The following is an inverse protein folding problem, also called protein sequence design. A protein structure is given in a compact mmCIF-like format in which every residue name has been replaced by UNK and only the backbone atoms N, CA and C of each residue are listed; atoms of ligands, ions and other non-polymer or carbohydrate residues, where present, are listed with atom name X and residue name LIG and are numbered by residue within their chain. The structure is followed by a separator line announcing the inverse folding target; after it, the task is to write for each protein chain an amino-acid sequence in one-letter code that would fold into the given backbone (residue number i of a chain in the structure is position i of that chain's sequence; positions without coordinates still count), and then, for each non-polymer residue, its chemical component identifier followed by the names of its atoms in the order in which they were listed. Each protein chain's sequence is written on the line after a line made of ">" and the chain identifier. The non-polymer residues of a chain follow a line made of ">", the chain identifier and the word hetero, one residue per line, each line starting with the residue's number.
data_IF_635423534914
#
_entry.id   IF_635423534914
#
_cell.length_a   1.000
_cell.length_b   1.000
_cell.length_c   1.000
_cell.angle_alpha   90.00
_cell.angle_beta   90.00
_cell.angle_gamma   90.00
#
_symmetry.space_group_name_H-M   'P 1'
#
loop_
_entity.id
_entity.type
_entity.pdbx_description
1 polymer ?
#
# COMPACT_ATOMS: atom_id res chain seq x y z
N UNK A 1 -9.34 25.81 12.35
CA UNK A 1 -10.19 24.83 13.10
C UNK A 1 -9.09 23.79 13.39
N UNK A 2 -8.78 23.78 15.19
CA UNK A 2 -7.96 23.08 15.40
C UNK A 2 -8.59 21.53 15.59
N UNK A 3 -7.10 20.73 15.06
CA UNK A 3 -7.66 19.61 15.56
C UNK A 3 -6.84 18.79 16.48
N UNK A 4 -7.93 18.49 17.18
CA UNK A 4 -7.12 17.71 19.01
C UNK A 4 -6.52 16.67 19.15
N UNK A 5 -5.59 16.31 19.32
CA UNK A 5 -4.90 14.91 19.83
C UNK A 5 -4.71 14.65 20.98
N UNK A 6 -5.86 13.13 21.18
CA UNK A 6 -5.30 12.93 22.80
C UNK A 6 -4.52 11.65 22.92
N UNK A 7 -3.59 12.13 23.91
CA UNK A 7 -2.99 10.78 23.99
C UNK A 7 -3.38 10.31 25.47
N UNK A 8 -3.63 9.34 25.55
CA UNK A 8 -4.35 8.84 26.81
C UNK A 8 -3.01 7.72 27.52
N UNK A 9 -2.49 8.14 28.85
CA UNK A 9 -1.87 7.28 29.53
C UNK A 9 -2.00 7.54 31.42
N UNK A 10 -3.16 6.23 31.54
CA UNK A 10 -2.87 6.04 32.70
C UNK A 10 -3.54 6.62 33.79
N UNK A 11 -4.51 6.02 34.79
CA UNK A 11 -5.37 6.19 35.60
C UNK A 11 -6.39 7.87 35.82
N UNK A 12 -7.66 7.31 35.41
CA UNK A 12 -8.73 7.99 35.86
C UNK A 12 -8.66 8.44 37.34
N UNK A 13 -8.72 9.47 38.28
CA UNK A 13 -9.15 9.93 39.64
C UNK A 13 -9.56 11.00 39.17
N UNK A 14 -11.02 11.36 39.39
CA UNK A 14 -11.59 12.82 39.63
C UNK A 14 -11.07 14.09 39.47
N UNK A 15 -11.23 15.15 38.37
CA UNK A 15 -11.71 16.58 38.53
C UNK A 15 -12.37 16.94 37.65
N UNK A 16 -13.27 17.80 38.11
CA UNK A 16 -13.93 18.87 37.72
C UNK A 16 -13.39 19.54 37.46
N UNK A 17 -13.01 20.02 36.27
CA UNK A 17 -12.50 21.07 35.33
C UNK A 17 -13.16 22.52 34.54
N UNK A 18 -13.56 23.41 35.29
CA UNK A 18 -14.35 24.39 34.66
C UNK A 18 -13.07 25.21 34.00
N UNK A 19 -12.82 25.63 32.56
CA UNK A 19 -11.77 25.95 32.34
C UNK A 19 -11.74 27.59 32.95
N UNK A 20 -11.30 28.02 33.40
CA UNK A 20 -11.29 29.54 33.52
C UNK A 20 -9.26 29.79 33.12
N UNK A 21 -9.68 30.93 31.97
CA UNK A 21 -8.23 31.37 31.39
C UNK A 21 -7.72 32.23 32.57
N UNK A 22 -6.50 31.99 33.15
CA UNK A 22 -5.51 32.38 33.75
C UNK A 22 -4.72 33.14 32.91
N UNK A 23 -5.16 34.91 32.83
CA UNK A 23 -4.36 35.90 32.64
C UNK A 23 -3.53 35.89 34.10
N UNK A 24 -2.31 36.57 33.77
CA UNK A 24 -1.71 37.16 34.71
C UNK A 24 -1.54 38.96 34.41
N UNK A 25 -1.23 39.86 35.95
CA UNK A 25 -1.02 41.17 35.37
C UNK A 25 -0.27 41.65 34.62
N UNK A 26 0.75 40.90 34.39
CA UNK A 26 1.45 41.22 33.29
C UNK A 26 1.80 41.26 31.41
N UNK A 27 0.16 40.71 31.38
CA UNK A 27 -0.31 40.35 29.88
C UNK A 27 0.56 39.40 28.85
N UNK A 28 0.87 38.28 30.17
CA UNK A 28 1.88 37.08 29.02
C UNK A 28 0.79 35.94 28.82
N UNK A 29 1.24 35.22 27.90
CA UNK A 29 -0.19 34.48 28.16
C UNK A 29 0.82 32.66 28.57
N UNK A 30 0.88 32.18 29.17
CA UNK A 30 1.46 30.63 29.84
C UNK A 30 1.61 29.90 28.65
N UNK A 31 1.10 29.94 27.63
CA UNK A 31 1.31 29.21 26.23
C UNK A 31 2.63 29.18 25.72
N UNK A 32 3.78 30.10 26.42
CA UNK A 32 5.07 29.74 25.42
C UNK A 32 6.17 28.89 26.28
N UNK A 33 5.29 28.22 27.29
CA UNK A 33 6.63 27.91 28.53
C UNK A 33 6.40 26.21 28.13
N UNK A 34 5.08 25.80 27.63
CA UNK A 34 4.65 24.30 27.47
C UNK A 34 5.26 23.44 25.92
N UNK A 35 4.92 23.92 25.32
CA UNK A 35 6.22 23.92 24.00
C UNK A 35 7.41 24.28 23.81
N UNK A 36 8.48 23.57 24.04
CA UNK A 36 9.43 24.19 22.80
C UNK A 36 9.58 24.23 21.06
N UNK A 37 9.26 25.46 20.58
CA UNK A 37 9.10 25.45 18.95
C UNK A 37 11.06 24.48 19.08
N UNK A 38 10.43 22.97 18.23
CA UNK A 38 11.47 22.57 17.85
C UNK A 38 11.66 23.26 16.68
N UNK A 39 13.29 23.32 16.52
CA UNK A 39 13.54 24.17 15.43
C UNK A 39 13.74 23.38 14.64
N UNK A 40 12.59 23.77 13.51
CA UNK A 40 12.67 22.85 11.93
C UNK A 40 13.47 23.10 11.19
N UNK A 41 14.43 24.24 11.68
CA UNK A 41 15.46 24.85 10.70
C UNK A 41 16.69 23.74 10.63
N UNK A 42 16.78 22.50 11.14
CA UNK A 42 17.70 21.71 11.24
C UNK A 42 17.61 20.88 10.22
N UNK A 43 16.77 20.36 9.95
CA UNK A 43 15.95 19.36 8.77
C UNK A 43 16.36 19.96 7.66
N UNK A 44 15.89 21.20 6.96
CA UNK A 44 15.78 21.76 5.90
C UNK A 44 17.06 22.68 5.77
N UNK A 45 17.09 22.52 4.46
CA UNK A 45 18.16 23.47 3.63
C UNK A 45 18.11 25.02 4.13
N UNK A 46 18.55 26.04 4.24
CA UNK A 46 18.55 27.07 4.31
C UNK A 46 18.21 27.71 2.87
N UNK A 47 17.45 28.79 2.65
CA UNK A 47 16.70 29.55 1.91
C UNK A 47 18.07 29.53 0.86
N UNK A 48 19.18 29.83 1.43
CA UNK A 48 20.53 30.59 0.69
C UNK A 48 21.44 29.43 0.11
N UNK A 49 21.15 28.05 1.00
CA UNK A 49 22.15 27.14 0.73
C UNK A 49 21.39 26.87 -1.02
N UNK A 50 20.08 26.31 0.11
CA UNK A 50 19.50 25.88 -2.07
C UNK A 50 19.57 27.08 -2.96
N UNK A 51 19.44 28.39 -2.62
CA UNK A 51 19.77 29.46 -4.07
C UNK A 51 21.01 29.53 -4.63
N UNK A 52 22.02 28.73 -3.62
CA UNK A 52 23.63 29.51 -4.05
C UNK A 52 23.93 27.72 -4.89
N UNK A 53 23.39 26.58 -4.59
CA UNK A 53 23.75 25.06 -4.88
C UNK A 53 22.83 24.91 -6.65
N UNK A 54 21.78 25.74 -6.73
CA UNK A 54 21.28 25.81 -8.09
C UNK A 54 21.32 27.21 -8.66
N UNK A 55 22.25 28.25 -8.29
CA UNK A 55 22.46 29.38 -9.06
C UNK A 55 21.05 30.10 -9.47
N UNK A 56 20.14 30.29 -8.45
CA UNK A 56 19.32 31.11 -8.35
C UNK A 56 18.86 32.12 -7.84
N UNK A 57 18.50 32.79 -7.49
CA UNK A 57 18.08 34.20 -6.32
C UNK A 57 17.11 33.50 -5.24
N UNK A 58 17.48 34.04 -4.13
CA UNK A 58 16.45 34.10 -2.73
C UNK A 58 15.21 33.73 -2.90
N UNK A 59 14.71 34.46 -3.36
CA UNK A 59 13.65 35.03 -4.56
C UNK A 59 12.30 33.64 -4.81
N UNK A 60 13.63 33.12 -5.50
CA UNK A 60 13.07 32.44 -6.70
C UNK A 60 12.58 30.97 -5.96
N UNK A 61 13.99 31.30 -5.13
CA UNK A 61 13.49 29.74 -3.98
C UNK A 61 12.23 29.72 -3.15
N UNK A 62 12.12 30.77 -2.73
CA UNK A 62 11.12 31.40 -1.75
C UNK A 62 9.77 30.78 -2.34
N UNK A 63 10.30 31.62 -3.56
CA UNK A 63 8.33 31.67 -4.28
C UNK A 63 8.40 30.01 -5.21
N UNK A 64 9.08 29.20 -5.17
CA UNK A 64 8.90 27.85 -5.30
C UNK A 64 8.59 26.96 -3.76
N UNK A 65 9.40 27.06 -2.76
CA UNK A 65 8.56 26.56 -1.52
C UNK A 65 7.59 27.12 -1.30
N UNK A 66 6.90 28.66 -1.66
CA UNK A 66 5.76 28.37 -1.05
C UNK A 66 4.96 28.37 -1.89
N UNK A 67 5.08 28.12 -3.18
CA UNK A 67 4.01 27.39 -4.23
C UNK A 67 3.10 28.77 -4.70
N UNK A 68 3.88 29.95 -5.07
CA UNK A 68 3.87 30.91 -5.45
C UNK A 68 3.26 30.81 -7.21
N UNK A 69 2.18 30.99 -7.56
CA UNK A 69 2.01 31.32 -9.02
C UNK A 69 3.07 31.83 -9.91
N UNK A 70 2.89 31.35 -10.95
CA UNK A 70 3.94 31.76 -12.02
C UNK A 70 5.42 31.44 -12.03
N UNK A 71 5.76 30.28 -11.74
CA UNK A 71 6.77 29.68 -11.45
C UNK A 71 7.00 28.53 -12.76
N UNK A 72 8.12 28.65 -13.45
CA UNK A 72 7.95 27.33 -14.43
C UNK A 72 8.00 25.90 -13.75
N UNK A 73 7.56 24.88 -14.21
CA UNK A 73 8.31 22.92 -14.05
C UNK A 73 9.36 23.30 -13.59
N UNK A 74 10.29 23.75 -14.45
CA UNK A 74 11.85 23.42 -14.75
C UNK A 74 12.01 23.99 -13.50
N UNK A 75 12.10 25.24 -13.16
CA UNK A 75 12.67 25.88 -11.78
C UNK A 75 11.68 25.11 -10.67
N UNK A 76 10.87 25.09 -10.67
CA UNK A 76 10.04 23.99 -9.60
C UNK A 76 11.25 23.08 -9.51
N UNK A 77 11.00 21.63 -10.54
CA UNK A 77 12.03 20.93 -10.03
C UNK A 77 13.17 20.91 -9.78
N UNK A 78 13.95 21.86 -10.32
CA UNK A 78 15.36 22.07 -10.18
C UNK A 78 15.44 22.16 -8.67
N UNK A 79 14.75 23.52 -8.23
CA UNK A 79 14.95 24.12 -6.93
C UNK A 79 14.37 22.81 -5.73
N UNK A 80 13.38 21.77 -6.24
CA UNK A 80 13.07 20.67 -5.40
C UNK A 80 13.62 19.65 -4.84
N UNK A 81 14.58 19.51 -6.21
CA UNK A 81 15.92 18.37 -6.52
C UNK A 81 16.70 18.58 -5.60
N UNK A 82 17.38 19.94 -5.47
CA UNK A 82 17.98 20.79 -4.74
C UNK A 82 17.81 20.76 -2.79
N UNK A 83 16.39 20.79 -2.79
CA UNK A 83 16.25 20.79 -1.07
C UNK A 83 16.36 19.01 -1.08
N UNK A 84 15.94 18.36 -1.91
CA UNK A 84 16.11 16.81 -1.56
C UNK A 84 17.49 16.42 -1.25
N UNK A 85 18.49 16.93 -2.54
CA UNK A 85 19.54 16.51 -2.60
C UNK A 85 20.89 17.07 -1.17
N UNK A 86 20.26 18.32 -0.95
CA UNK A 86 20.92 19.09 0.35
C UNK A 86 20.12 18.93 1.71
N UNK A 87 18.82 18.00 1.62
CA UNK A 87 18.69 17.46 3.34
C UNK A 87 20.09 17.24 4.50
N UNK A 88 20.19 17.39 4.93
CA UNK A 88 20.53 17.05 6.09
C UNK A 88 20.28 15.60 6.64
N UNK A 89 20.64 14.44 6.64
CA UNK A 89 20.01 13.30 6.85
C UNK A 89 20.49 12.33 8.39
N UNK A 90 21.19 13.38 8.59
CA UNK A 90 21.87 13.20 9.92
C UNK A 90 20.70 13.57 11.08
N UNK A 91 20.27 14.60 10.48
CA UNK A 91 19.12 15.16 11.39
C UNK A 91 17.74 14.52 11.29
N UNK A 92 17.97 13.44 10.34
CA UNK A 92 16.68 12.08 10.42
C UNK A 92 16.77 11.45 11.67
N UNK A 93 15.82 11.07 12.72
CA UNK A 93 16.36 10.64 13.59
C UNK A 93 17.06 11.02 14.52
N UNK A 94 17.36 12.38 14.60
CA UNK A 94 18.12 13.06 16.14
C UNK A 94 17.28 13.05 17.12
N UNK A 95 17.61 13.12 18.70
CA UNK A 95 16.76 13.05 19.23
C UNK A 95 15.81 14.34 19.66
N UNK A 96 14.60 14.71 19.37
CA UNK A 96 13.83 15.83 19.59
C UNK A 96 13.44 16.50 18.39
N UNK A 97 13.67 15.64 16.84
CA UNK A 97 13.33 16.47 15.88
C UNK A 97 11.92 14.98 15.67
N UNK A 98 10.82 15.25 15.22
CA UNK A 98 10.27 14.43 14.89
C UNK A 98 9.77 14.47 13.43
N UNK A 99 9.98 13.39 12.42
CA UNK A 99 9.78 13.54 11.21
C UNK A 99 8.72 12.57 10.82
N UNK A 100 7.76 12.81 10.00
CA UNK A 100 6.54 11.85 9.47
C UNK A 100 7.26 11.38 8.17
N UNK A 101 6.77 9.82 8.13
CA UNK A 101 6.81 9.12 6.85
C UNK A 101 5.53 9.19 6.38
N UNK A 102 5.02 9.29 5.08
CA UNK A 102 3.94 9.63 4.61
C UNK A 102 3.32 8.03 3.97
N UNK A 103 2.17 7.45 4.25
CA UNK A 103 2.03 6.56 3.58
C UNK A 103 0.43 7.02 2.58
N UNK A 104 0.99 6.74 1.14
CA UNK A 104 0.45 7.51 0.22
C UNK A 104 -0.51 6.82 -0.92
N UNK A 105 -2.34 7.03 -1.17
CA UNK A 105 -2.80 6.15 -1.50
C UNK A 105 -3.59 7.90 -2.64
N UNK A 106 -4.43 6.46 -3.38
CA UNK A 106 -4.92 7.12 -4.72
C UNK A 106 -6.83 6.64 -4.45
N UNK A 107 -7.39 7.49 -4.32
CA UNK A 107 -8.69 6.66 -4.46
C UNK A 107 -9.97 7.40 -3.48
N UNK A 108 -11.22 6.54 -3.23
CA UNK A 108 -12.40 7.06 -2.20
C UNK A 108 -11.73 5.60 -1.21
N UNK A 109 -11.82 4.73 -1.47
CA UNK A 109 -11.65 3.79 -0.36
C UNK A 109 -10.20 3.41 -0.16
N UNK A 110 -10.29 3.60 1.38
CA UNK A 110 -8.93 3.26 2.37
C UNK A 110 -9.07 2.40 3.32
N UNK A 111 -9.25 1.22 3.93
CA UNK A 111 -9.41 0.40 4.61
C UNK A 111 -9.92 -1.28 4.04
N UNK A 112 -9.25 -1.81 3.26
CA UNK A 112 -9.47 -3.43 3.19
C UNK A 112 -8.84 -3.62 4.18
N UNK A 113 -8.74 -5.21 4.44
CA UNK A 113 -8.10 -5.85 5.23
C UNK A 113 -6.77 -5.81 4.85
N UNK A 114 -6.52 -5.58 3.94
CA UNK A 114 -4.78 -5.80 2.80
C UNK A 114 -4.33 -4.56 3.64
N UNK A 115 -4.59 -3.11 3.09
CA UNK A 115 -4.37 -1.98 3.73
C UNK A 115 -4.05 -2.09 5.59
N UNK A 116 -5.07 -2.57 5.96
CA UNK A 116 -4.70 -2.58 7.69
C UNK A 116 -3.32 -3.57 7.84
N UNK A 117 -3.22 -4.85 6.97
CA UNK A 117 -2.14 -5.66 7.40
C UNK A 117 -1.10 -4.67 6.82
N UNK A 118 -0.96 -4.10 6.00
CA UNK A 118 0.07 -2.92 5.22
C UNK A 118 0.57 -2.01 6.27
N UNK A 119 -0.47 -1.43 7.01
CA UNK A 119 -0.12 -0.60 7.65
C UNK A 119 0.33 -0.51 9.38
N UNK A 120 -0.38 -2.11 9.36
CA UNK A 120 0.34 -2.89 10.62
C UNK A 120 1.74 -2.62 10.28
N UNK A 121 2.47 -3.41 9.14
CA UNK A 121 3.93 -3.74 8.99
C UNK A 121 4.32 -2.89 9.26
N UNK A 122 4.32 -1.43 8.41
CA UNK A 122 4.70 -0.13 8.44
C UNK A 122 5.16 0.69 10.22
N UNK A 123 3.74 0.33 10.78
CA UNK A 123 3.57 0.73 12.09
C UNK A 123 4.62 -0.10 12.83
N UNK A 124 4.73 -1.13 12.76
CA UNK A 124 5.79 -1.83 13.49
C UNK A 124 7.00 -1.76 13.13
N UNK A 125 7.21 -1.21 12.05
CA UNK A 125 9.11 -1.19 11.36
C UNK A 125 8.93 0.61 12.03
N UNK A 126 8.25 1.50 12.34
CA UNK A 126 8.08 2.71 12.59
C UNK A 126 8.45 2.30 13.79
N UNK A 127 7.84 1.34 14.93
CA UNK A 127 7.86 1.61 16.33
C UNK A 127 9.40 1.82 17.15
N UNK A 128 10.58 1.52 16.37
CA UNK A 128 12.01 2.33 17.30
C UNK A 128 12.49 3.37 16.61
N UNK A 129 11.83 3.98 16.18
CA UNK A 129 11.76 5.12 15.24
C UNK A 129 11.59 6.64 15.91
N UNK A 130 11.66 7.62 15.39
CA UNK A 130 11.30 9.12 15.73
C UNK A 130 9.99 9.25 14.61
N UNK A 131 10.10 8.69 14.26
CA UNK A 131 8.81 9.22 13.00
C UNK A 131 7.73 8.76 13.17
N UNK A 132 6.53 9.56 12.80
CA UNK A 132 5.30 9.90 13.09
C UNK A 132 4.69 9.21 11.89
N UNK A 133 3.59 8.27 11.25
CA UNK A 133 2.99 7.73 10.17
C UNK A 133 1.91 9.08 10.01
N UNK A 134 1.91 9.68 8.30
CA UNK A 134 1.12 10.20 7.77
C UNK A 134 0.66 9.65 6.67
N UNK A 135 -1.08 9.65 6.94
CA UNK A 135 -1.81 8.80 5.84
C UNK A 135 -2.63 10.43 5.15
N UNK A 136 -1.90 10.14 3.14
CA UNK A 136 -1.79 11.16 2.37
C UNK A 136 -3.17 10.46 1.36
N UNK A 137 -4.02 10.95 1.29
CA UNK A 137 -4.96 11.04 0.23
C UNK A 137 -4.42 12.02 -1.53
N UNK A 138 -4.03 11.11 -2.03
CA UNK A 138 -3.14 11.89 -3.32
C UNK A 138 -4.09 12.65 -4.41
N UNK A 139 -5.60 12.15 -4.24
CA UNK A 139 -6.43 12.80 -4.82
C UNK A 139 -6.67 13.88 -4.27
N UNK A 140 -6.52 14.33 -2.86
CA UNK A 140 -7.07 15.16 -2.29
C UNK A 140 -5.65 16.48 -1.83
N UNK A 141 -5.00 16.24 -2.23
CA UNK A 141 -3.72 16.42 -1.93
C UNK A 141 -3.04 17.77 -2.33
N UNK A 142 -3.45 17.64 -3.57
CA UNK A 142 -2.88 19.05 -5.02
C UNK A 142 -3.31 20.77 -4.66
N UNK A 143 -2.41 21.49 -3.59
CA UNK A 143 -2.85 22.75 -3.90
C UNK A 143 -2.69 22.97 -5.14
N UNK A 144 -3.07 24.24 -5.82
CA UNK A 144 -4.00 24.68 -7.44
C UNK A 144 -1.48 24.86 -7.60
N UNK A 145 -1.42 24.21 -8.68
CA UNK A 145 -0.48 24.01 -9.26
C UNK A 145 1.14 23.95 -8.68
N UNK A 146 1.24 22.91 -7.02
CA UNK A 146 1.87 22.57 -7.00
C UNK A 146 2.25 20.99 -6.89
N UNK A 147 3.64 20.45 -6.54
CA UNK A 147 3.89 19.05 -6.80
C UNK A 147 3.35 18.17 -5.98
N UNK A 148 3.29 17.02 -6.11
CA UNK A 148 3.19 16.45 -4.59
C UNK A 148 4.81 16.18 -3.66
N UNK A 149 5.32 16.01 -3.94
CA UNK A 149 6.92 16.14 -3.69
C UNK A 149 6.76 17.49 -2.46
N UNK A 150 6.48 18.29 -3.32
CA UNK A 150 6.41 20.00 -2.62
C UNK A 150 5.60 19.91 -1.34
N UNK A 151 4.35 19.59 -1.69
CA UNK A 151 3.31 19.34 -1.02
C UNK A 151 3.78 18.47 0.44
N UNK A 152 4.24 17.05 0.33
CA UNK A 152 4.75 16.82 1.46
C UNK A 152 5.99 16.73 2.33
N UNK A 153 6.96 17.76 1.50
CA UNK A 153 8.51 18.68 1.78
C UNK A 153 7.37 19.79 2.88
N UNK A 154 6.66 20.46 2.29
CA UNK A 154 5.95 22.02 3.71
C UNK A 154 5.07 20.61 4.86
N UNK A 155 4.89 19.33 4.70
CA UNK A 155 3.76 19.27 5.85
C UNK A 155 4.86 18.51 6.51
N UNK A 156 6.45 18.68 6.42
CA UNK A 156 7.14 17.91 6.92
C UNK A 156 7.96 16.52 7.12
N UNK A 157 7.28 16.52 5.58
CA UNK A 157 7.73 14.85 5.14
C UNK A 157 8.78 14.01 4.66
N UNK A 158 9.62 13.18 5.64
CA UNK A 158 10.77 12.53 4.93
C UNK A 158 10.99 11.86 3.65
N UNK A 159 9.86 11.18 4.10
CA UNK A 159 9.39 10.33 2.11
C UNK A 159 8.52 9.97 2.66
N UNK A 160 7.78 8.69 1.24
CA UNK A 160 6.66 8.40 1.61
C UNK A 160 6.82 6.76 0.51
N UNK A 161 6.09 5.95 1.59
CA UNK A 161 5.29 4.73 0.73
C UNK A 161 4.25 4.85 0.44
N UNK A 162 4.38 4.82 -1.28
CA UNK A 162 3.10 4.80 -2.22
C UNK A 162 2.74 3.68 -2.32
N UNK A 163 1.30 3.59 -1.97
CA UNK A 163 0.17 2.09 -2.61
C UNK A 163 -0.11 3.03 -4.26
N UNK A 164 0.49 1.84 -4.96
CA UNK A 164 0.62 2.40 -6.12
C UNK A 164 -0.73 2.05 -6.85
N UNK A 165 -1.34 2.63 -8.10
CA UNK A 165 -2.63 2.02 -9.07
C UNK A 165 -1.97 2.33 -10.27
N UNK A 166 -2.04 1.83 -11.45
CA UNK A 166 -1.99 1.86 -12.77
C UNK A 166 -1.94 3.49 -13.26
N UNK A 167 -2.65 4.37 -12.56
CA UNK A 167 -2.68 5.44 -13.18
C UNK A 167 -1.77 6.78 -12.26
N UNK A 168 -0.98 5.77 -11.91
CA UNK A 168 -0.31 7.03 -10.82
C UNK A 168 1.41 7.73 -11.63
N UNK A 169 1.81 6.77 -12.35
CA UNK A 169 2.83 6.77 -13.16
C UNK A 169 3.26 7.91 -13.38
N UNK A 170 2.56 9.36 -13.58
CA UNK A 170 2.82 10.40 -13.60
C UNK A 170 2.91 11.01 -12.49
N UNK A 171 2.98 11.03 -11.04
CA UNK A 171 3.27 10.53 -9.87
C UNK A 171 3.72 10.26 -9.74
N UNK A 172 4.83 9.57 -10.33
CA UNK A 172 6.15 8.57 -9.92
C UNK A 172 7.48 9.70 -10.79
N UNK A 173 6.77 9.79 -11.97
CA UNK A 173 7.81 10.83 -12.67
C UNK A 173 7.62 12.14 -12.48
N UNK A 174 7.26 12.52 -11.55
CA UNK A 174 7.06 13.78 -10.65
C UNK A 174 8.37 13.62 -9.33
N UNK A 175 7.52 12.71 -8.52
CA UNK A 175 8.78 12.69 -7.48
C UNK A 175 9.97 11.65 -7.64
N UNK A 176 10.38 11.08 -8.91
CA UNK A 176 11.66 11.00 -9.35
C UNK A 176 12.01 12.37 -9.78
N UNK A 177 11.70 12.84 -10.61
CA UNK A 177 12.63 14.20 -10.92
C UNK A 177 12.63 15.06 -10.06
N UNK A 178 11.96 15.55 -8.76
CA UNK A 178 12.62 15.95 -7.65
C UNK A 178 13.25 15.34 -7.04
N UNK A 179 13.59 14.25 -6.87
CA UNK A 179 14.69 13.07 -6.06
C UNK A 179 13.61 12.89 -4.86
N UNK A 180 12.47 12.99 -4.31
CA UNK A 180 12.13 12.70 -2.98
C UNK A 180 12.02 11.33 -2.75
N UNK A 181 12.35 11.26 -1.24
CA UNK A 181 12.35 9.67 -0.97
C UNK A 181 11.29 8.43 -1.17
N UNK A 182 11.33 7.86 -2.05
CA UNK A 182 9.83 7.02 -2.79
C UNK A 182 10.30 5.68 -2.60
N UNK A 183 9.52 4.69 -2.06
CA UNK A 183 9.14 3.34 -2.28
C UNK A 183 7.64 3.23 -2.39
N UNK A 184 7.38 2.41 -3.85
CA UNK A 184 6.29 2.21 -4.02
C UNK A 184 5.87 0.94 -4.10
N UNK A 185 4.91 0.44 -3.67
CA UNK A 185 3.78 -1.28 -3.22
C UNK A 185 3.11 -1.54 -4.56
N UNK A 186 3.19 -2.92 -4.48
CA UNK A 186 2.06 -3.85 -5.54
C UNK A 186 2.27 -3.06 -7.46
N UNK A 187 3.02 -2.49 -7.59
CA UNK A 187 3.58 -1.82 -9.00
C UNK A 187 4.92 -2.03 -8.78
N UNK A 188 5.56 -2.09 -10.35
CA UNK A 188 7.36 -2.48 -10.43
C UNK A 188 7.51 -1.13 -11.33
N UNK A 189 8.24 -0.16 -10.85
CA UNK A 189 8.56 0.82 -11.36
C UNK A 189 10.19 0.72 -12.00
N UNK A 190 10.96 1.10 -12.99
CA UNK A 190 11.78 1.16 -13.52
C UNK A 190 12.11 2.49 -13.69
N UNK A 191 12.90 2.58 -12.48
CA UNK A 191 13.64 4.31 -12.11
C UNK A 191 14.81 3.84 -10.80
N UNK A 192 15.54 4.45 -11.59
CA UNK A 192 17.01 4.76 -10.81
C UNK A 192 16.62 5.47 -9.19
N UNK A 193 15.23 6.12 -9.15
CA UNK A 193 15.17 7.34 -8.25
C UNK A 193 13.80 6.93 -7.35
N UNK A 194 13.77 5.75 -7.38
CA UNK A 194 12.03 5.28 -6.72
C UNK A 194 12.57 3.72 -6.25
N UNK A 195 12.40 3.37 -5.36
CA UNK A 195 12.50 1.97 -4.82
C UNK A 195 10.56 1.49 -5.01
N UNK A 196 11.20 0.11 -5.89
CA UNK A 196 9.72 -0.47 -5.33
C UNK A 196 9.39 -1.80 -4.64
N UNK A 197 8.76 -2.38 -3.86
CA UNK A 197 7.93 -3.71 -3.11
C UNK A 197 7.56 -3.95 -3.81
N UNK A 198 7.05 -5.37 -4.19
CA UNK A 198 6.04 -5.87 -4.72
C UNK A 198 6.14 -7.76 -4.30
N UNK A 199 5.16 -8.65 -4.39
CA UNK A 199 5.09 -9.89 -4.06
C UNK A 199 5.66 -10.33 -5.83
N UNK A 200 6.45 -11.61 -6.16
CA UNK A 200 6.91 -12.90 -6.51
C UNK A 200 5.60 -13.89 -6.66
N UNK A 201 4.30 -13.78 -7.00
CA UNK A 201 3.23 -14.89 -6.84
C UNK A 201 3.77 -16.61 -7.61
N UNK A 202 4.33 -16.21 -8.61
CA UNK A 202 4.75 -17.11 -9.78
C UNK A 202 4.59 -18.46 -9.57
N UNK A 203 5.49 -19.04 -8.91
CA UNK A 203 5.95 -20.27 -8.18
C UNK A 203 4.86 -20.68 -6.89
N UNK A 204 4.17 -19.99 -6.08
CA UNK A 204 2.67 -20.08 -5.58
C UNK A 204 1.91 -20.56 -5.79
N UNK A 205 1.86 -19.73 -6.97
CA UNK A 205 0.49 -20.07 -7.77
C UNK A 205 0.66 -21.20 -8.62
N UNK A 206 1.81 -21.65 -9.23
CA UNK A 206 2.09 -22.70 -9.75
C UNK A 206 1.75 -24.13 -8.93
N UNK A 207 2.56 -23.81 -7.56
CA UNK A 207 2.39 -24.76 -6.65
C UNK A 207 0.30 -25.29 -6.48
N UNK A 208 -0.47 -24.17 -6.11
CA UNK A 208 -1.43 -24.52 -5.80
C UNK A 208 -1.90 -24.76 -7.05
N UNK A 209 -1.93 -24.26 -8.79
CA UNK A 209 -2.40 -25.10 -9.26
C UNK A 209 -2.44 -26.72 -9.68
N UNK A 210 -0.89 -26.72 -9.27
CA UNK A 210 -0.53 -28.30 -9.25
C UNK A 210 -1.24 -29.35 -8.42
N UNK A 211 -1.18 -28.77 -7.03
CA UNK A 211 -2.44 -29.49 -5.75
C UNK A 211 -3.69 -29.67 -6.76
N UNK A 212 -4.29 -28.84 -7.06
CA UNK A 212 -5.40 -29.05 -8.49
C UNK A 212 -5.46 -30.06 -9.17
N UNK A 213 -4.31 -30.32 -10.31
CA UNK A 213 -3.88 -31.02 -11.02
C UNK A 213 -3.73 -32.49 -10.49
N UNK A 214 -3.16 -32.60 -9.44
CA UNK A 214 -3.12 -33.99 -8.44
C UNK A 214 -3.32 -34.75 -7.86
N UNK A 215 -4.75 -33.67 -7.56
CA UNK A 215 -6.10 -33.99 -7.03
C UNK A 215 -7.08 -34.53 -8.49
N UNK A 216 -6.42 -34.53 -9.41
CA UNK A 216 -7.35 -34.98 -10.74
C UNK A 216 -8.45 -34.14 -11.61
N UNK A 217 -8.06 -32.66 -11.07
CA UNK A 217 -8.92 -31.53 -11.87
C UNK A 217 -7.60 -30.73 -13.07
N UNK A 218 -9.00 -30.77 -14.17
CA UNK A 218 -8.29 -30.49 -15.60
C UNK A 218 -8.85 -29.25 -15.95
N UNK A 219 -9.95 -29.06 -15.48
CA UNK A 219 -11.21 -27.42 -15.90
C UNK A 219 -11.01 -26.71 -15.06
N UNK A 220 -10.28 -25.68 -14.83
CA UNK A 220 -9.96 -24.93 -13.55
C UNK A 220 -10.11 -23.23 -13.80
N UNK A 221 -11.15 -22.78 -13.29
CA UNK A 221 -11.35 -21.47 -13.10
C UNK A 221 -10.69 -20.63 -12.56
N UNK A 222 -10.62 -19.09 -12.82
CA UNK A 222 -10.20 -17.96 -12.32
C UNK A 222 -10.76 -16.69 -12.56
N UNK A 223 -11.35 -16.37 -11.07
CA UNK A 223 -12.01 -14.93 -10.56
C UNK A 223 -10.59 -14.32 -10.47
N UNK A 224 -11.10 -13.01 -11.02
CA UNK A 224 -10.04 -11.87 -11.14
C UNK A 224 -10.72 -10.90 -10.62
N UNK A 225 -9.98 -10.11 -9.79
CA UNK A 225 -10.71 -8.40 -9.33
C UNK A 225 -10.02 -7.47 -11.07
N UNK A 226 -11.15 -6.62 -10.67
CA UNK A 226 -10.79 -5.78 -11.53
C UNK A 226 -9.81 -4.93 -11.55
N UNK A 227 -9.19 -4.95 -10.33
CA UNK A 227 -7.76 -3.75 -10.35
C UNK A 227 -7.28 -4.18 -11.34
N UNK A 228 -6.37 -2.62 -12.18
CA UNK A 228 -5.42 -2.72 -13.03
C UNK A 228 -4.26 -2.05 -13.18
N UNK A 229 -3.38 -3.43 -12.00
CA UNK A 229 -2.22 -3.61 -11.25
C UNK A 229 -1.20 -4.03 -11.98
N UNK A 230 -0.20 -4.13 -11.58
CA UNK A 230 1.18 -5.09 -11.80
C UNK A 230 0.83 -6.66 -10.95
N UNK A 231 0.54 -6.47 -9.79
CA UNK A 231 0.26 -7.87 -8.97
C UNK A 231 -0.75 -8.90 -9.79
N UNK A 232 -2.02 -7.69 -10.19
CA UNK A 232 -3.24 -8.73 -10.89
C UNK A 232 -3.20 -9.13 -11.67
N UNK A 233 -2.08 -8.62 -12.68
CA UNK A 233 -1.54 -8.84 -14.11
C UNK A 233 -0.66 -10.11 -13.91
N UNK A 234 0.27 -9.76 -13.17
CA UNK A 234 1.19 -10.89 -12.87
C UNK A 234 0.20 -12.56 -12.50
N UNK A 235 -0.61 -12.45 -11.60
CA UNK A 235 -1.33 -13.47 -11.26
C UNK A 235 -1.97 -14.25 -12.18
N UNK A 236 -2.58 -13.69 -13.35
CA UNK A 236 -3.44 -13.67 -14.34
C UNK A 236 -2.32 -14.37 -15.73
N UNK A 237 -1.19 -13.69 -15.73
CA UNK A 237 -0.08 -14.07 -16.62
C UNK A 237 0.21 -16.10 -16.16
N UNK A 238 0.47 -15.46 -14.44
CA UNK A 238 1.13 -17.12 -14.12
C UNK A 238 0.12 -18.48 -14.19
N UNK A 239 -1.47 -17.87 -14.15
CA UNK A 239 -2.69 -18.91 -14.20
C UNK A 239 -2.29 -19.67 -15.55
N UNK A 240 -2.13 -18.26 -16.56
CA UNK A 240 -2.18 -18.47 -17.88
C UNK A 240 -1.49 -19.32 -18.88
N UNK A 241 0.29 -19.41 -18.27
CA UNK A 241 1.59 -19.97 -18.05
C UNK A 241 1.14 -21.25 -18.10
N UNK A 242 0.85 -21.32 -16.85
CA UNK A 242 0.16 -22.80 -15.76
C UNK A 242 -0.22 -23.63 -16.35
N UNK A 243 -1.48 -23.50 -17.20
CA UNK A 243 -2.57 -24.15 -18.08
C UNK A 243 -1.83 -24.30 -19.72
N UNK A 244 -0.99 -23.63 -20.11
CA UNK A 244 -0.26 -23.84 -20.82
C UNK A 244 0.69 -24.99 -21.28
N UNK A 245 1.32 -24.46 -19.76
CA UNK A 245 2.62 -25.30 -19.65
C UNK A 245 2.27 -27.06 -19.32
N UNK A 246 0.86 -27.06 -18.70
CA UNK A 246 0.10 -28.18 -18.66
C UNK A 246 -1.00 -29.27 -19.52
N UNK A 247 -0.96 -28.62 -20.36
CA UNK A 247 -1.76 -28.79 -21.42
C UNK A 247 -3.36 -28.35 -21.25
N UNK A 248 -3.89 -27.96 -20.21
CA UNK A 248 -4.63 -27.76 -19.39
C UNK A 248 -5.87 -27.05 -20.78
N UNK A 249 -6.94 -27.27 -20.47
CA UNK A 249 -8.29 -26.64 -20.95
C UNK A 249 -7.89 -25.05 -20.98
N UNK A 250 -8.48 -24.37 -21.76
CA UNK A 250 -8.61 -23.03 -21.27
C UNK A 250 -10.30 -22.45 -21.96
N UNK A 251 -11.36 -21.94 -21.22
CA UNK A 251 -12.10 -21.19 -22.05
C UNK A 251 -12.61 -20.04 -21.35
N UNK A 252 -12.76 -18.77 -22.40
CA UNK A 252 -12.88 -17.43 -21.97
C UNK A 252 -14.29 -17.22 -20.83
N UNK A 253 -15.10 -17.89 -20.72
CA UNK A 253 -16.30 -17.97 -19.72
C UNK A 253 -15.96 -18.86 -18.04
N UNK A 254 -14.76 -19.30 -18.14
CA UNK A 254 -13.86 -19.75 -17.04
C UNK A 254 -13.34 -18.75 -16.35
N UNK A 255 -12.88 -17.49 -17.42
CA UNK A 255 -12.46 -16.41 -16.95
C UNK A 255 -13.21 -15.26 -16.16
N UNK A 256 -13.31 -15.03 -14.79
CA UNK A 256 -14.53 -14.14 -14.15
C UNK A 256 -14.00 -13.04 -13.76
N UNK A 257 -14.46 -11.71 -14.22
CA UNK A 257 -14.02 -10.15 -14.17
C UNK A 257 -14.97 -9.93 -12.93
N UNK A 258 -14.55 -9.75 -11.77
CA UNK A 258 -15.03 -8.97 -10.88
C UNK A 258 -15.27 -7.56 -10.80
N UNK A 259 -16.27 -6.60 -10.67
CA UNK A 259 -15.79 -5.26 -10.64
C UNK A 259 -15.34 -4.79 -9.11
N UNK A 260 -13.99 -4.54 -9.10
CA UNK A 260 -13.66 -3.68 -8.08
C UNK A 260 -13.41 -4.34 -6.52
N UNK A 261 -13.55 -3.45 -5.69
CA UNK A 261 -13.84 -3.84 -4.20
C UNK A 261 -15.24 -4.46 -4.20
N UNK A 262 -15.60 -5.14 -4.85
CA UNK A 262 -16.81 -5.87 -4.28
C UNK A 262 -16.74 -7.21 -3.91
N UNK A 263 -16.49 -7.93 -2.69
CA UNK A 263 -15.93 -9.05 -2.25
C UNK A 263 -17.22 -9.81 -2.75
N UNK A 264 -17.97 -10.08 -3.70
CA UNK A 264 -18.76 -10.76 -3.97
C UNK A 264 -18.61 -11.71 -5.18
N UNK A 265 -17.48 -12.94 -4.20
CA UNK A 265 -17.17 -13.92 -4.62
C UNK A 265 -18.28 -14.47 -5.28
N UNK A 266 -19.62 -14.53 -4.36
CA UNK A 266 -20.93 -15.26 -4.46
C UNK A 266 -20.90 -14.84 -6.25
N UNK A 267 -20.99 -13.85 -7.17
CA UNK A 267 -21.46 -13.53 -8.63
C UNK A 267 -20.35 -14.41 -9.41
N UNK A 268 -19.22 -14.43 -8.81
CA UNK A 268 -18.30 -15.17 -9.88
C UNK A 268 -19.23 -16.96 -9.37
N UNK A 269 -19.03 -17.52 -8.35
CA UNK A 269 -20.12 -18.50 -7.83
C UNK A 269 -21.38 -18.85 -9.18
N UNK A 270 -21.85 -17.90 -8.81
CA UNK A 270 -23.36 -17.81 -9.65
C UNK A 270 -22.90 -18.24 -11.47
N UNK A 271 -22.45 -17.34 -11.69
CA UNK A 271 -21.54 -17.44 -13.24
C UNK A 271 -21.23 -18.92 -13.40
N UNK A 272 -20.62 -19.08 -12.81
CA UNK A 272 -19.75 -20.52 -12.89
C UNK A 272 -20.87 -22.32 -12.86
N UNK A 273 -21.78 -21.61 -11.90
CA UNK A 273 -22.89 -22.88 -11.31
C UNK A 273 -23.07 -22.82 -12.48
N UNK A 274 -24.03 -21.86 -13.82
CA UNK A 274 -24.43 -21.65 -14.57
C UNK A 274 -24.36 -22.35 -15.71
N UNK A 275 -23.16 -22.63 -15.77
CA UNK A 275 -22.20 -23.00 -17.65
C UNK A 275 -22.68 -24.92 -17.39
N UNK A 276 -22.77 -25.04 -18.18
CA UNK A 276 -23.45 -26.61 -18.58
C UNK A 276 -22.18 -27.38 -18.84
N UNK A 277 -21.04 -27.01 -18.92
CA UNK A 277 -19.65 -27.63 -18.75
C UNK A 277 -18.48 -26.71 -17.41
N UNK A 278 -19.22 -26.99 -16.60
CA UNK A 278 -18.60 -26.25 -15.70
C UNK A 278 -16.79 -26.96 -15.29
N UNK A 279 -16.59 -25.70 -14.64
CA UNK A 279 -14.68 -26.06 -14.46
C UNK A 279 -15.11 -27.16 -12.50
N UNK A 280 -14.50 -27.69 -11.93
CA UNK A 280 -14.38 -28.43 -11.18
C UNK A 280 -13.79 -27.76 -9.67
N UNK A 281 -12.66 -26.58 -10.18
CA UNK A 281 -12.19 -25.97 -9.25
C UNK A 281 -12.06 -24.64 -9.85
N UNK A 282 -11.74 -23.69 -8.84
CA UNK A 282 -11.52 -22.05 -9.10
C UNK A 282 -10.75 -21.75 -8.33
N UNK A 283 -9.52 -20.83 -9.05
CA UNK A 283 -8.61 -20.47 -8.13
C UNK A 283 -9.25 -18.38 -8.30
N UNK A 284 -9.50 -17.57 -7.36
CA UNK A 284 -9.57 -16.45 -6.90
C UNK A 284 -8.20 -15.78 -6.80
N UNK A 285 -7.93 -14.82 -7.05
CA UNK A 285 -6.94 -13.53 -7.05
C UNK A 285 -6.68 -12.33 -6.28
N UNK A 286 -8.00 -12.40 -5.41
CA UNK A 286 -8.31 -11.14 -3.93
C UNK A 286 -9.12 -11.97 -3.16
N UNK A 287 -8.55 -11.38 -1.59
CA UNK A 287 -9.22 -12.23 -0.33
C UNK A 287 -10.62 -11.97 -0.34
N UNK A 288 -11.24 -10.66 -0.99
CA UNK A 288 -12.80 -11.08 -0.43
C UNK A 288 -13.46 -12.12 -1.40
N UNK A 289 -12.94 -11.97 -2.73
CA UNK A 289 -13.56 -12.85 -3.67
C UNK A 289 -13.52 -14.41 -2.90
N UNK A 290 -12.58 -15.17 -2.26
CA UNK A 290 -12.99 -16.48 -1.89
C UNK A 290 -13.42 -16.96 -0.32
N UNK A 291 -13.75 -15.74 0.25
CA UNK A 291 -14.81 -15.71 1.71
C UNK A 291 -16.22 -15.33 1.07
N UNK A 292 -16.61 -14.71 -0.07
CA UNK A 292 -17.52 -14.52 -0.44
C UNK A 292 -17.98 -15.47 -1.32
N UNK A 293 -17.34 -16.00 -1.86
CA UNK A 293 -17.54 -17.26 -2.52
C UNK A 293 -18.16 -18.58 -1.74
N UNK A 294 -17.29 -18.86 -0.62
CA UNK A 294 -17.93 -19.62 0.16
C UNK A 294 -19.31 -19.20 0.99
N UNK A 295 -19.01 -18.22 1.11
CA UNK A 295 -20.99 -17.60 1.97
C UNK A 295 -21.88 -17.68 0.88
N UNK A 296 -21.69 -17.31 -0.36
CA UNK A 296 -22.63 -17.76 -1.30
C UNK A 296 -22.76 -19.11 -1.55
N UNK A 297 -21.27 -19.99 -1.50
CA UNK A 297 -22.03 -21.63 -2.08
C UNK A 297 -22.95 -22.19 -0.69
N UNK A 298 -22.66 -21.76 0.45
CA UNK A 298 -23.91 -21.77 1.71
C UNK A 298 -25.22 -21.68 1.52
N UNK A 299 -25.37 -20.55 0.76
CA UNK A 299 -26.86 -20.31 0.29
C UNK A 299 -27.37 -20.93 -0.79
N UNK A 300 -26.27 -20.84 -1.73
CA UNK A 300 -26.70 -21.75 -2.87
C UNK A 300 -26.89 -23.61 -2.51
N UNK A 301 -26.76 -24.25 -1.39
CA UNK A 301 -26.35 -25.45 -1.51
C UNK A 301 -25.51 -25.66 -2.29
N UNK A 302 -24.21 -25.84 -2.74
CA UNK A 302 -23.23 -25.86 -3.22
C UNK A 302 -22.37 -26.65 -2.50
N UNK A 303 -21.77 -27.64 -2.31
CA UNK A 303 -20.34 -28.06 -0.93
C UNK A 303 -19.27 -27.64 -1.61
N UNK A 304 -18.54 -27.17 -1.15
CA UNK A 304 -17.32 -26.71 -1.11
C UNK A 304 -16.24 -28.16 -0.01
N UNK A 305 -15.36 -28.82 -0.30
CA UNK A 305 -14.79 -28.85 -1.83
C UNK A 305 -15.75 -29.95 -2.80
N UNK A 306 -16.84 -30.44 -2.58
CA UNK A 306 -17.15 -31.57 -2.99
C UNK A 306 -17.96 -31.46 -4.37
N UNK A 307 -18.30 -30.29 -4.60
CA UNK A 307 -19.20 -29.73 -5.78
C UNK A 307 -18.25 -28.53 -6.10
N UNK A 308 -17.35 -28.00 -5.98
CA UNK A 308 -16.30 -27.09 -6.41
C UNK A 308 -15.17 -27.36 -5.64
N UNK A 309 -13.74 -27.53 -5.89
CA UNK A 309 -12.99 -26.89 -5.12
C UNK A 309 -12.36 -25.78 -4.74
N UNK A 310 -11.65 -24.89 -3.64
CA UNK A 310 -11.67 -23.47 -4.10
C UNK A 310 -10.22 -22.87 -3.57
N UNK A 311 -9.51 -22.55 -4.46
CA UNK A 311 -8.34 -21.90 -3.56
C UNK A 311 -8.54 -19.94 -3.71
N UNK A 312 -8.24 -19.64 -2.75
CA UNK A 312 -8.06 -18.26 -2.46
C UNK A 312 -6.59 -17.28 -2.64
N UNK A 313 -6.73 -16.23 -2.56
CA UNK A 313 -5.14 -15.19 -2.64
C UNK A 313 -5.18 -14.37 -1.15
N UNK A 314 -4.57 -14.84 -0.59
CA UNK A 314 -4.06 -14.06 0.63
C UNK A 314 -3.70 -14.90 2.22
N UNK A 315 -3.46 -14.33 2.69
CA UNK A 315 -3.08 -14.90 4.38
C UNK A 315 -3.29 -14.46 5.51
N UNK A 316 -4.38 -13.46 5.14
CA UNK A 316 -5.70 -13.03 6.28
C UNK A 316 -6.39 -14.01 7.19
N UNK A 317 -6.41 -13.55 8.55
CA UNK A 317 -7.24 -14.92 9.31
C UNK A 317 -8.48 -14.97 8.81
N UNK A 318 -9.08 -14.29 8.11
CA UNK A 318 -10.50 -14.68 8.01
C UNK A 318 -10.67 -15.96 7.05
N UNK A 319 -9.62 -16.59 6.49
CA UNK A 319 -9.59 -17.52 5.82
C UNK A 319 -9.69 -18.66 6.75
N UNK A 320 -9.49 -18.63 7.69
CA UNK A 320 -9.39 -19.50 8.71
C UNK A 320 -11.08 -19.90 9.72
N UNK A 321 -11.78 -18.40 9.57
CA UNK A 321 -12.96 -18.21 9.86
C UNK A 321 -14.27 -18.74 8.67
N UNK A 322 -13.99 -19.16 7.57
CA UNK A 322 -14.85 -19.37 6.67
C UNK A 322 -14.62 -20.97 6.49
N UNK A 323 -15.80 -21.76 6.07
CA UNK A 323 -16.42 -22.83 6.26
C UNK A 323 -16.57 -23.35 4.87
N UNK A 324 -15.98 -24.32 4.47
CA UNK A 324 -14.50 -24.74 5.12
C UNK A 324 -13.43 -23.69 4.81
N UNK A 325 -12.37 -24.21 5.61
CA UNK A 325 -11.13 -22.97 5.73
C UNK A 325 -10.21 -23.56 4.13
N UNK A 326 -9.98 -22.05 3.90
CA UNK A 326 -10.05 -21.93 2.87
C UNK A 326 -8.35 -21.37 2.47
N UNK A 327 -7.86 -22.85 1.46
CA UNK A 327 -6.66 -23.21 0.92
C UNK A 327 -6.32 -21.76 -0.26
N UNK A 328 -4.81 -21.60 0.33
CA UNK A 328 -4.55 -19.92 -0.38
C UNK A 328 -3.35 -19.74 -0.89
N UNK A 329 -3.51 -19.11 -1.60
CA UNK A 329 -2.00 -18.23 -1.82
C UNK A 329 -1.66 -17.48 -1.10
N UNK A 330 -0.90 -17.06 -0.20
CA UNK A 330 -0.12 -16.46 0.67
C UNK A 330 1.10 -15.44 0.59
N UNK A 331 0.54 -14.16 0.88
CA UNK A 331 1.38 -13.10 0.58
C UNK A 331 1.20 -12.44 1.90
N UNK A 332 2.55 -11.83 2.43
CA UNK A 332 2.79 -11.63 4.49
C UNK A 332 3.28 -10.08 3.98
N UNK A 333 1.19 -9.66 3.28
CA UNK A 333 1.05 -8.44 3.58
C UNK A 333 1.44 -7.20 4.56
N UNK A 334 2.03 -7.68 5.93
CA UNK A 334 2.88 -7.02 6.84
C UNK A 334 4.22 -7.12 6.70
N UNK A 335 4.72 -8.07 6.09
CA UNK A 335 6.18 -7.80 5.74
C UNK A 335 6.63 -6.90 4.60
N UNK A 336 5.46 -7.11 3.78
CA UNK A 336 5.31 -5.88 2.48
C UNK A 336 5.50 -4.55 3.22
N UNK A 337 4.65 -4.34 4.08
CA UNK A 337 4.74 -3.26 4.92
C UNK A 337 6.14 -2.18 5.29
N UNK A 338 6.30 -3.59 6.16
CA UNK A 338 7.85 -3.28 7.02
C UNK A 338 8.68 -3.61 5.96
N UNK A 339 8.92 -3.86 4.89
CA UNK A 339 9.77 -4.22 3.88
C UNK A 339 10.41 -2.77 3.33
N UNK A 340 8.92 -2.50 2.89
CA UNK A 340 8.80 -1.09 2.27
C UNK A 340 9.27 0.43 2.73
N UNK A 341 8.80 0.07 4.58
CA UNK A 341 9.61 1.20 5.02
C UNK A 341 10.83 0.99 5.36
N UNK A 342 11.49 -0.44 5.86
CA UNK A 342 13.03 -0.28 5.91
C UNK A 342 13.60 0.17 4.58
N UNK A 343 13.17 -0.36 3.01
CA UNK A 343 13.92 0.21 1.92
C UNK A 343 13.72 1.55 2.17
N UNK A 344 12.73 2.22 2.65
CA UNK A 344 12.74 3.79 2.50
C UNK A 344 13.33 4.37 3.76
N UNK A 345 13.58 4.30 4.76
CA UNK A 345 14.55 4.30 6.00
C UNK A 345 15.70 4.71 5.19
N UNK A 346 16.64 3.51 4.84
CA UNK A 346 17.48 3.10 4.03
C UNK A 346 17.98 4.21 3.04
N UNK A 347 16.95 3.85 2.04
CA UNK A 347 17.20 5.43 0.98
C UNK A 347 16.89 6.72 1.94
N UNK A 348 16.60 6.85 2.21
CA UNK A 348 16.22 8.21 3.04
C UNK A 348 18.10 8.42 4.09
N UNK A 349 18.01 7.51 4.50
CA UNK A 349 19.90 7.80 5.35
C UNK A 349 20.78 7.45 4.53
N UNK A 350 20.49 7.75 3.12
CA UNK A 350 21.30 6.83 1.89
C UNK A 350 22.19 5.69 2.30
N UNK A 351 22.19 5.23 2.69
CA UNK A 351 22.33 3.57 3.31
C UNK A 351 22.26 2.47 1.38
N UNK A 352 21.51 2.81 1.25
CA UNK A 352 21.12 1.95 0.16
C UNK A 352 20.43 3.14 -0.71
N UNK A 353 20.92 2.57 -2.30
CA UNK A 353 19.93 3.80 -3.40
C UNK A 353 18.51 3.18 -3.28
N UNK A 354 17.43 3.31 -3.95
CA UNK A 354 16.19 2.80 -4.76
C UNK A 354 16.76 1.40 -5.44
N UNK A 355 15.94 0.65 -5.16
CA UNK A 355 16.07 -0.56 -5.89
C UNK A 355 14.66 -1.51 -5.74
N UNK A 356 14.62 -2.62 -6.49
CA UNK A 356 13.47 -3.24 -6.67
C UNK A 356 13.79 -4.36 -5.77
N UNK A 357 12.58 -4.71 -4.59
CA UNK A 357 12.71 -5.94 -3.69
C UNK A 357 11.56 -6.68 -4.22
N UNK A 358 11.69 -7.87 -4.59
CA UNK A 358 10.43 -9.20 -4.44
C UNK A 358 10.42 -10.00 -3.41
N UNK A 359 9.18 -9.96 -3.26
CA UNK A 359 8.63 -10.81 -1.68
C UNK A 359 8.16 -12.01 -2.27
N UNK A 360 8.56 -13.41 -2.05
CA UNK A 360 7.66 -14.28 -1.87
C UNK A 360 6.34 -14.89 -1.56
N UNK A 361 5.40 -15.19 -2.31
CA UNK A 361 4.30 -16.05 -1.45
C UNK A 361 4.59 -17.99 -1.83
N UNK A 362 3.72 -17.86 -0.68
CA UNK A 362 3.77 -19.60 -0.43
C UNK A 362 2.13 -19.91 -0.89
N UNK A 363 2.08 -21.32 -0.86
CA UNK A 363 0.78 -22.20 -1.19
C UNK A 363 0.52 -22.78 0.45
N UNK A 364 -0.53 -22.73 1.19
CA UNK A 364 -0.84 -23.09 2.16
C UNK A 364 -2.40 -23.77 1.49
N UNK A 365 -2.36 -25.29 1.26
CA UNK A 365 -3.66 -26.65 1.46
C UNK A 365 -4.36 -26.64 2.85
N UNK A 366 -5.85 -26.21 2.46
CA UNK A 366 -6.70 -26.15 3.47
C UNK A 366 -7.78 -27.66 3.41
N UNK A 367 -9.36 -27.12 3.62
CA UNK A 367 -10.22 -28.23 3.71
C UNK A 367 -10.85 -27.43 2.15
N UNK A 368 -10.76 -26.33 1.64
CA UNK A 368 -11.54 -25.96 0.45
C UNK A 368 -11.24 -26.68 -0.75
N UNK A 369 -10.09 -27.68 -1.02
CA UNK A 369 -9.76 -28.57 -1.75
C UNK A 369 -10.26 -30.09 -1.66
N UNK A 370 -10.56 -31.02 -2.92
CA UNK A 370 -10.32 -32.58 -2.61
C UNK A 370 -10.07 -32.96 -4.37
N UNK A 371 -10.55 -34.30 -4.51
CA UNK A 371 -10.68 -34.75 -6.01
C UNK A 371 -12.00 -34.74 -6.65
N UNK A 372 -12.15 -33.44 -7.77
CA UNK A 372 -13.42 -33.60 -7.99
C UNK A 372 -14.35 -35.00 -8.37
N UNK A 373 -15.66 -34.88 -7.66
CA UNK A 373 -16.72 -35.74 -7.74
C UNK A 373 -16.92 -36.21 -9.51
N UNK A 374 -16.27 -37.93 -9.04
CA UNK A 374 -16.85 -38.21 -10.52
C UNK A 374 -18.19 -39.06 -10.56
N UNK A 375 -19.16 -38.73 -11.06
CA UNK A 375 -20.44 -39.07 -11.76
C UNK A 375 -19.40 -40.49 -12.17
N UNK A 376 -19.40 -42.31 -11.28
CA UNK A 376 -19.26 -42.94 -11.32
C UNK A 376 -20.62 -43.76 -12.58
#
# INVERSE_FOLDING_TARGET
>A
RLGLVFRFSGKIDQCDATFEACWNDSGTCFSDRFFPFLDQSRLMPSVREIAESVNVSIGSVSRVLNNQPHVSPELRAKVLKAVNELRDDSAVGSPGVTTSIAFAYRGQSFLSPYDAALLHGIAEGLAPTEHDLMVVNTARGRGLGGSLGQTLIRRGVAGVVFRAATKDHGLFSELATERFPTVVIAERIESEHIGCVHFDAELAIAQALSHLVQQGHRKIAIALNAIDDYDHAQRFAAYQHFLAKHDLPTDDRWIIRSPGWDSNGGSALRKLMALPDRPTAIFMTDPGLGSGLCIEALRMGVRIPQDLSVIGFDDSEGRYDTFPRLSSVCQHVGLLGETALQHLLDVIARRSAPREIKLECSFEPLDSTAAPFSDL
#
